data_IF_605963919264
#
_entry.id   IF_605963919264
#
_cell.length_a   1.000
_cell.length_b   1.000
_cell.length_c   1.000
_cell.angle_alpha   90.00
_cell.angle_beta   90.00
_cell.angle_gamma   90.00
#
_symmetry.space_group_name_H-M   'P 1'
#
loop_
_entity.id
_entity.type
_entity.pdbx_description
1 polymer ?
#
# COMPACT_ATOMS: atom_id res chain seq x y z
N UNK A 1 -8.07 22.14 -5.17
CA UNK A 1 -7.50 24.01 -5.82
C UNK A 1 -8.91 24.12 -6.79
N UNK A 2 -8.63 25.57 -6.37
CA UNK A 2 -9.54 25.66 -7.63
C UNK A 2 -8.09 26.06 -8.79
N UNK A 3 -7.01 26.05 -9.35
CA UNK A 3 -6.04 26.38 -9.62
C UNK A 3 -4.94 25.64 -9.71
N UNK A 4 -4.27 25.20 -10.55
CA UNK A 4 -2.72 24.51 -10.40
C UNK A 4 -1.86 25.31 -11.31
N UNK A 5 -0.57 26.00 -11.01
CA UNK A 5 0.74 26.42 -11.60
C UNK A 5 1.73 25.45 -11.54
N UNK A 6 2.46 24.50 -12.78
CA UNK A 6 3.52 23.65 -11.76
C UNK A 6 4.10 24.81 -13.30
N UNK A 7 5.49 25.44 -12.88
CA UNK A 7 6.74 25.93 -13.62
C UNK A 7 7.73 24.79 -13.62
N UNK A 8 7.78 24.03 -14.61
CA UNK A 8 8.65 22.86 -14.56
C UNK A 8 10.32 23.74 -14.53
N UNK A 9 10.48 24.73 -14.73
CA UNK A 9 11.92 25.01 -15.14
C UNK A 9 12.27 25.29 -13.58
N UNK A 10 11.24 26.00 -12.72
CA UNK A 10 11.01 25.37 -11.13
C UNK A 10 11.42 24.27 -10.48
N UNK A 11 11.10 23.35 -11.32
CA UNK A 11 10.47 21.90 -10.59
C UNK A 11 11.47 21.18 -10.70
N UNK A 12 12.43 21.29 -11.85
CA UNK A 12 13.42 21.03 -12.42
C UNK A 12 14.61 20.73 -11.81
N UNK A 13 14.78 22.58 -11.05
CA UNK A 13 15.46 22.79 -10.42
C UNK A 13 15.68 22.54 -8.68
N UNK A 14 14.53 22.17 -8.49
CA UNK A 14 14.20 21.60 -7.02
C UNK A 14 14.83 20.90 -6.72
N UNK A 15 15.33 20.71 -5.35
CA UNK A 15 16.01 19.11 -4.29
C UNK A 15 16.13 18.03 -4.90
N UNK A 16 16.83 16.95 -5.51
CA UNK A 16 16.40 15.82 -5.85
C UNK A 16 15.65 14.91 -5.03
N UNK A 17 15.89 15.21 -3.66
CA UNK A 17 14.95 14.68 -3.04
C UNK A 17 13.70 14.77 -2.69
N UNK A 18 13.09 16.05 -2.98
CA UNK A 18 11.80 16.21 -3.34
C UNK A 18 10.91 16.06 -4.29
N UNK A 19 11.65 15.52 -5.64
CA UNK A 19 11.47 14.72 -7.21
C UNK A 19 11.34 13.44 -7.08
N UNK A 20 12.36 12.91 -6.18
CA UNK A 20 12.19 11.49 -5.78
C UNK A 20 11.24 11.11 -4.86
N UNK A 21 11.07 11.99 -3.63
CA UNK A 21 9.58 11.79 -2.99
C UNK A 21 8.37 11.82 -3.88
N UNK A 22 8.35 12.84 -4.79
CA UNK A 22 7.18 13.22 -5.53
C UNK A 22 6.65 11.79 -6.51
N UNK A 23 8.19 10.80 -7.01
CA UNK A 23 7.91 9.91 -7.78
C UNK A 23 7.66 8.70 -6.76
N UNK A 24 8.34 8.26 -5.67
CA UNK A 24 7.65 7.62 -4.71
C UNK A 24 6.07 7.42 -4.41
N UNK A 25 6.03 8.55 -4.58
CA UNK A 25 4.60 9.12 -4.27
C UNK A 25 3.46 8.19 -5.46
N UNK A 26 4.18 8.82 -6.35
CA UNK A 26 3.55 8.75 -7.71
C UNK A 26 3.94 6.70 -8.08
N UNK A 27 4.79 6.61 -7.34
CA UNK A 27 4.77 4.81 -7.86
C UNK A 27 3.98 4.04 -7.01
N UNK A 28 3.43 4.21 -5.97
CA UNK A 28 2.71 3.73 -4.55
C UNK A 28 1.31 3.95 -5.56
N UNK A 29 0.84 4.09 -6.67
CA UNK A 29 -0.45 4.05 -7.31
C UNK A 29 -0.22 2.83 -8.00
N UNK A 30 0.28 1.96 -7.90
CA UNK A 30 0.64 0.76 -8.97
C UNK A 30 0.02 -0.07 -7.61
N UNK A 31 0.46 -0.33 -6.00
CA UNK A 31 -0.11 -1.10 -5.12
C UNK A 31 -1.78 -0.66 -4.46
N UNK A 32 -1.85 0.69 -4.89
CA UNK A 32 -3.18 1.51 -4.55
C UNK A 32 -4.40 0.49 -5.07
N UNK A 33 -3.74 0.69 -6.84
CA UNK A 33 -4.84 -0.06 -7.95
C UNK A 33 -5.00 -1.54 -7.78
N UNK A 34 -4.05 -1.96 -7.23
CA UNK A 34 -4.27 -4.05 -6.61
C UNK A 34 -5.00 -3.76 -5.53
N UNK A 35 -5.05 -3.04 -4.86
CA UNK A 35 -5.74 -3.10 -3.46
C UNK A 35 -7.52 -2.64 -4.11
N UNK A 36 -7.17 -1.79 -5.16
CA UNK A 36 -8.76 -1.68 -5.65
C UNK A 36 -9.44 -2.80 -6.61
N UNK A 37 -8.47 -3.42 -6.88
CA UNK A 37 -8.77 -4.44 -7.54
C UNK A 37 -9.13 -5.78 -7.37
N UNK A 38 -9.01 -5.89 -5.82
CA UNK A 38 -9.11 -6.52 -4.58
C UNK A 38 -10.02 -6.65 -4.78
N UNK A 39 -10.72 -5.18 -3.49
CA UNK A 39 -12.08 -4.60 -3.00
C UNK A 39 -12.88 -4.54 -4.04
N UNK A 40 -13.06 -4.24 -5.07
CA UNK A 40 -13.77 -4.58 -6.28
C UNK A 40 -14.15 -6.22 -6.63
N UNK A 41 -13.27 -6.88 -7.08
CA UNK A 41 -13.21 -8.50 -6.74
C UNK A 41 -13.93 -9.08 -6.28
N UNK A 42 -14.08 -8.80 -5.01
CA UNK A 42 -15.08 -8.92 -3.82
C UNK A 42 -15.69 -8.06 -3.20
N UNK A 43 -16.36 -7.59 -4.21
CA UNK A 43 -17.32 -6.82 -4.33
C UNK A 43 -17.46 -5.96 -2.86
N UNK A 44 -16.34 -5.24 -2.43
CA UNK A 44 -16.60 -4.29 -0.91
C UNK A 44 -16.69 -2.73 -1.56
N UNK A 45 -15.53 -2.39 -2.62
CA UNK A 45 -15.86 -1.14 -3.00
C UNK A 45 -15.36 -1.38 -4.35
N UNK A 46 -16.47 -0.89 -5.77
CA UNK A 46 -16.52 -1.05 -6.93
C UNK A 46 -15.07 -0.53 -7.30
N UNK A 47 -14.67 -0.11 -8.29
CA UNK A 47 -13.90 0.47 -8.83
C UNK A 47 -14.62 1.87 -9.62
N UNK A 48 -14.41 3.00 -9.76
CA UNK A 48 -14.74 4.38 -10.02
C UNK A 48 -14.32 4.25 -11.61
N UNK A 49 -14.85 3.86 -12.86
CA UNK A 49 -13.93 3.77 -14.05
C UNK A 49 -13.17 5.02 -14.38
N UNK A 50 -13.94 6.01 -13.91
CA UNK A 50 -13.85 7.51 -14.31
C UNK A 50 -11.95 8.09 -13.52
N UNK A 51 -12.24 7.34 -12.12
CA UNK A 51 -11.40 7.94 -11.47
C UNK A 51 -10.19 6.93 -11.54
N UNK A 52 -10.39 5.82 -11.82
CA UNK A 52 -9.12 4.28 -12.30
C UNK A 52 -8.51 5.10 -13.72
N UNK A 53 -8.96 5.18 -14.62
CA UNK A 53 -8.74 5.84 -16.07
C UNK A 53 -8.35 7.27 -16.01
N UNK A 54 -8.65 8.08 -14.61
CA UNK A 54 -7.70 9.54 -14.77
C UNK A 54 -6.14 8.84 -13.91
N UNK A 55 -5.94 7.77 -13.39
CA UNK A 55 -4.62 7.51 -13.09
C UNK A 55 -4.13 6.77 -13.57
N UNK A 56 -5.04 5.41 -13.79
CA UNK A 56 -4.24 4.15 -13.80
C UNK A 56 -3.69 3.85 -15.45
N UNK A 57 -4.24 4.90 -16.57
CA UNK A 57 -4.60 4.55 -17.91
C UNK A 57 -2.86 5.08 -18.84
N UNK A 58 -2.17 6.29 -17.76
CA UNK A 58 -1.21 6.58 -18.09
C UNK A 58 -0.05 6.72 -16.86
N UNK A 59 -0.04 5.73 -15.88
CA UNK A 59 0.73 5.80 -14.96
C UNK A 59 2.23 5.19 -15.10
N UNK A 60 2.17 4.23 -16.16
CA UNK A 60 3.28 3.78 -16.49
C UNK A 60 4.42 4.37 -17.72
N UNK A 61 3.54 5.58 -17.97
CA UNK A 61 4.26 6.62 -18.88
C UNK A 61 4.89 7.29 -18.46
N UNK A 62 4.04 7.72 -16.87
CA UNK A 62 4.44 8.98 -15.84
C UNK A 62 5.85 8.34 -15.22
N UNK A 63 5.96 6.93 -14.91
CA UNK A 63 6.71 6.32 -14.27
C UNK A 63 7.92 6.05 -15.06
N UNK A 64 8.02 6.03 -16.55
CA UNK A 64 8.63 5.51 -17.37
C UNK A 64 10.54 5.94 -16.94
N UNK A 65 10.68 6.75 -16.83
CA UNK A 65 11.88 7.69 -16.38
C UNK A 65 12.82 8.00 -15.06
N UNK A 66 12.66 6.69 -14.09
CA UNK A 66 13.05 7.20 -13.04
C UNK A 66 14.66 8.20 -12.83
N UNK A 67 15.51 7.66 -14.23
CA UNK A 67 16.65 8.72 -13.88
C UNK A 67 16.82 10.18 -14.85
N UNK A 68 15.68 10.20 -15.49
CA UNK A 68 15.21 11.37 -15.84
C UNK A 68 14.54 12.40 -15.03
N UNK A 69 14.07 12.20 -14.00
CA UNK A 69 13.59 12.39 -12.76
C UNK A 69 14.42 13.06 -12.08
N UNK A 70 15.88 11.71 -11.93
CA UNK A 70 16.52 11.81 -10.89
C UNK A 70 17.50 12.98 -11.38
N UNK A 71 17.65 13.46 -12.59
CA UNK A 71 18.74 14.59 -13.11
C UNK A 71 17.70 15.67 -13.56
N UNK A 72 16.74 16.05 -12.69
CA UNK A 72 15.54 17.06 -13.78
C UNK A 72 15.53 17.53 -14.96
N UNK A 73 15.24 16.12 -15.62
CA UNK A 73 15.22 15.83 -17.21
C UNK A 73 13.85 16.82 -17.09
N UNK A 74 13.86 17.91 -18.11
CA UNK A 74 12.05 18.65 -18.30
C UNK A 74 10.85 17.99 -18.55
N UNK A 75 11.43 16.54 -19.59
CA UNK A 75 10.59 15.73 -20.34
C UNK A 75 9.77 15.19 -18.71
N UNK A 76 11.20 14.52 -18.30
CA UNK A 76 10.69 13.21 -17.15
C UNK A 76 9.56 14.76 -15.97
N UNK A 77 10.26 15.29 -15.57
CA UNK A 77 9.60 16.05 -14.89
C UNK A 77 8.11 16.28 -15.10
N UNK A 78 7.61 16.82 -16.40
CA UNK A 78 6.60 17.23 -16.86
C UNK A 78 5.83 16.27 -16.96
N UNK A 79 5.97 14.84 -17.05
CA UNK A 79 5.41 13.41 -16.83
C UNK A 79 5.27 13.08 -15.39
N UNK A 80 5.79 13.29 -14.52
CA UNK A 80 5.73 13.32 -12.71
C UNK A 80 4.79 14.19 -12.37
N UNK A 81 4.89 15.89 -12.82
CA UNK A 81 3.66 16.91 -12.50
C UNK A 81 2.61 16.08 -12.64
N UNK A 82 2.19 15.77 -14.17
CA UNK A 82 1.08 15.11 -14.38
C UNK A 82 0.24 14.26 -14.17
N UNK A 83 1.31 13.13 -13.90
CA UNK A 83 0.77 11.95 -12.95
C UNK A 83 0.27 12.33 -11.51
N UNK A 84 1.02 13.27 -10.62
CA UNK A 84 0.70 13.29 -9.68
C UNK A 84 -0.38 14.26 -9.31
N UNK A 85 -0.40 15.23 -10.18
CA UNK A 85 -2.03 16.34 -10.72
C UNK A 85 -3.29 15.26 -10.85
N UNK A 86 -2.67 14.25 -11.51
CA UNK A 86 -3.75 13.51 -12.46
C UNK A 86 -4.63 12.67 -11.04
N UNK A 87 -3.11 12.22 -10.23
CA UNK A 87 -3.45 11.76 -8.49
C UNK A 87 -4.59 12.42 -8.36
N UNK A 88 -4.12 13.66 -7.99
CA UNK A 88 -5.32 15.17 -7.02
C UNK A 88 -6.66 15.11 -7.84
N UNK A 89 -6.43 14.82 -9.35
CA UNK A 89 -7.97 15.41 -9.97
C UNK A 89 -8.64 14.04 -9.84
N UNK A 90 -8.33 12.91 -9.49
CA UNK A 90 -9.08 11.50 -9.65
C UNK A 90 -9.69 11.57 -7.82
N UNK A 91 -9.14 11.99 -7.00
CA UNK A 91 -9.44 12.02 -5.44
C UNK A 91 -10.71 13.32 -5.61
N UNK A 92 -10.06 14.45 -6.25
CA UNK A 92 -10.73 15.17 -6.50
C UNK A 92 -12.93 14.69 -7.22
N UNK A 93 -12.61 14.06 -8.25
CA UNK A 93 -13.72 13.11 -8.62
C UNK A 93 -14.52 12.95 -7.56
N UNK A 94 -13.64 11.31 -6.98
CA UNK A 94 -14.34 10.31 -6.47
C UNK A 94 -14.53 10.65 -4.77
N UNK A 95 -14.12 11.93 -4.55
CA UNK A 95 -14.05 12.33 -3.05
C UNK A 95 -13.81 11.46 -1.83
N UNK A 96 -12.51 10.19 -2.33
CA UNK A 96 -11.60 9.49 -1.62
C UNK A 96 -10.64 9.81 -2.31
N UNK A 97 -9.60 9.44 -1.50
CA UNK A 97 -8.34 8.67 -1.47
C UNK A 97 -7.85 7.38 -2.27
N UNK A 98 -8.79 6.98 -2.82
CA UNK A 98 -9.07 5.75 -3.23
C UNK A 98 -8.40 5.49 -4.22
N UNK A 99 -8.33 6.30 -5.51
CA UNK A 99 -7.69 5.83 -6.58
C UNK A 99 -5.70 6.39 -6.01
N UNK A 100 -5.75 6.82 -5.43
CA UNK A 100 -4.18 7.26 -4.70
C UNK A 100 -3.26 7.07 -3.51
N UNK A 101 -3.99 5.92 -2.95
CA UNK A 101 -3.86 5.72 -1.43
C UNK A 101 -4.05 4.21 -1.57
N UNK A 102 -3.34 3.43 -0.48
CA UNK A 102 -3.80 1.72 -0.31
C UNK A 102 -3.32 1.35 0.55
N UNK A 103 -2.47 0.02 1.09
CA UNK A 103 -1.81 -0.51 2.45
C UNK A 103 -0.49 0.44 2.62
N UNK A 104 0.27 0.79 1.43
CA UNK A 104 1.64 1.33 1.19
C UNK A 104 1.52 2.87 2.43
N UNK A 105 0.42 3.39 2.21
CA UNK A 105 0.08 4.98 2.61
C UNK A 105 -0.29 4.54 4.15
N UNK A 106 -1.29 3.42 4.52
CA UNK A 106 -1.38 2.96 6.16
C UNK A 106 0.14 2.95 6.72
N UNK A 107 1.10 2.33 6.05
CA UNK A 107 2.45 2.60 6.60
C UNK A 107 3.04 3.99 7.10
N UNK A 108 3.19 4.78 6.36
CA UNK A 108 3.64 6.08 6.18
C UNK A 108 2.54 6.90 7.04
N UNK A 109 1.26 6.63 7.45
CA UNK A 109 0.48 7.30 8.13
C UNK A 109 0.62 7.01 9.52
N UNK A 110 0.74 5.74 9.90
CA UNK A 110 1.24 4.59 11.45
C UNK A 110 2.61 5.53 11.29
N UNK A 111 3.30 5.52 10.60
CA UNK A 111 4.69 6.05 11.09
C UNK A 111 4.23 7.46 11.73
N UNK A 112 4.21 8.17 11.17
CA UNK A 112 3.54 9.91 11.45
C UNK A 112 2.65 9.60 12.55
N UNK A 113 1.92 9.03 12.54
CA UNK A 113 1.17 8.98 14.00
C UNK A 113 1.88 8.70 15.23
N UNK A 114 2.94 7.86 14.84
CA UNK A 114 4.19 7.24 16.33
C UNK A 114 5.38 8.36 16.10
N UNK A 115 4.76 9.60 15.10
CA UNK A 115 5.83 10.70 15.40
C UNK A 115 7.07 10.13 15.02
N UNK A 116 7.52 9.44 13.93
CA UNK A 116 8.72 8.82 13.57
C UNK A 116 9.67 10.00 12.93
N UNK A 117 10.71 9.32 13.48
CA UNK A 117 12.30 10.87 13.37
C UNK A 117 12.94 9.88 12.57
N UNK A 118 13.97 10.33 11.29
CA UNK A 118 14.99 9.85 11.03
C UNK A 118 16.48 10.88 11.40
N UNK A 119 17.35 10.55 11.89
CA UNK A 119 18.31 11.67 12.94
C UNK A 119 17.81 12.78 13.81
N UNK A 120 16.30 12.79 13.66
CA UNK A 120 15.92 13.65 14.57
C UNK A 120 15.07 14.79 13.76
N UNK A 121 14.60 14.67 12.45
CA UNK A 121 14.55 14.86 11.31
C UNK A 121 12.62 13.84 10.74
N UNK A 122 11.71 14.84 10.34
CA UNK A 122 10.81 14.38 9.66
C UNK A 122 10.93 13.71 8.56
N UNK A 123 10.58 12.56 8.46
CA UNK A 123 11.06 11.97 7.04
C UNK A 123 10.16 12.54 5.93
N UNK A 124 10.31 12.28 4.52
CA UNK A 124 9.68 13.24 3.46
C UNK A 124 8.59 11.71 3.25
N UNK A 125 7.62 12.37 3.14
CA UNK A 125 6.10 11.30 2.82
C UNK A 125 6.21 10.58 2.16
N UNK A 126 6.77 11.02 0.33
CA UNK A 126 6.97 10.00 -0.57
C UNK A 126 8.02 8.83 0.13
N UNK A 127 9.10 9.36 0.87
CA UNK A 127 9.97 8.48 1.60
C UNK A 127 9.41 7.33 1.97
N UNK A 128 8.82 7.44 3.44
CA UNK A 128 8.00 6.40 4.13
C UNK A 128 7.07 5.56 3.25
N UNK A 129 6.21 6.00 1.75
CA UNK A 129 5.70 5.91 1.11
C UNK A 129 6.44 4.98 -0.01
N UNK A 130 7.36 5.36 -0.05
CA UNK A 130 8.84 4.23 -0.99
C UNK A 130 9.03 2.54 -0.62
N UNK A 131 9.21 2.68 0.86
CA UNK A 131 9.46 1.82 1.94
C UNK A 131 7.75 1.28 2.38
N UNK A 132 6.74 1.61 2.70
CA UNK A 132 5.28 0.95 2.28
C UNK A 132 5.76 0.15 1.07
N UNK A 133 5.79 0.93 -0.06
CA UNK A 133 5.36 0.15 -1.53
C UNK A 133 6.11 -0.84 -1.98
N UNK A 134 7.12 -1.11 -1.39
CA UNK A 134 8.33 -2.06 -1.61
C UNK A 134 7.37 -3.04 -1.08
N UNK A 135 7.04 -2.89 0.89
CA UNK A 135 6.82 -3.82 1.96
C UNK A 135 5.24 -4.31 1.12
N UNK A 136 4.72 -3.52 0.35
CA UNK A 136 3.46 -4.39 0.55
C UNK A 136 3.62 -4.94 -1.00
N UNK A 137 4.24 -4.60 -2.49
CA UNK A 137 4.89 -5.22 -3.30
C UNK A 137 5.32 -6.41 -3.03
N UNK A 138 6.45 -6.82 -2.29
CA UNK A 138 6.51 -7.89 -1.43
C UNK A 138 5.06 -8.76 -0.91
N UNK A 139 4.39 -8.41 -0.11
CA UNK A 139 3.73 -8.91 0.37
C UNK A 139 2.39 -9.49 -0.89
N UNK A 140 2.26 -8.74 -1.79
CA UNK A 140 1.67 -9.03 -3.17
C UNK A 140 2.16 -10.45 -4.15
N UNK A 141 3.71 -10.49 -3.95
CA UNK A 141 4.28 -11.54 -4.73
C UNK A 141 3.54 -12.78 -3.95
N UNK A 142 4.32 -12.60 -2.68
CA UNK A 142 3.55 -14.03 -1.48
C UNK A 142 2.05 -14.27 -1.96
N UNK A 143 1.10 -13.64 -1.78
CA UNK A 143 -0.04 -14.10 -2.24
C UNK A 143 -0.54 -14.24 -3.85
N UNK A 144 0.38 -13.58 -5.00
CA UNK A 144 0.11 -14.36 -6.09
C UNK A 144 1.24 -15.87 -6.30
N UNK A 145 1.51 -16.16 -5.34
CA UNK A 145 2.78 -17.47 -5.09
C UNK A 145 1.80 -18.15 -4.43
N UNK A 146 0.53 -17.78 -3.58
CA UNK A 146 -0.32 -18.97 -2.96
C UNK A 146 -1.41 -19.39 -3.40
N UNK A 147 -1.72 -20.94 -3.12
CA UNK A 147 -2.45 -21.68 -3.68
C UNK A 147 -3.80 -21.18 -3.60
N UNK A 148 -4.67 -19.95 -3.68
CA UNK A 148 -5.61 -19.43 -2.84
C UNK A 148 -7.47 -20.32 -4.12
N UNK A 149 -6.94 -21.08 -4.75
CA UNK A 149 -7.75 -21.94 -5.09
C UNK A 149 -8.17 -23.42 -4.26
N UNK A 150 -6.99 -23.36 -3.04
CA UNK A 150 -7.10 -24.52 -2.03
C UNK A 150 -7.56 -23.89 -0.72
N UNK A 151 -7.62 -22.68 -0.77
CA UNK A 151 -8.10 -21.93 0.66
C UNK A 151 -9.29 -22.94 1.21
N UNK A 152 -8.66 -23.30 2.48
CA UNK A 152 -9.76 -23.92 3.82
C UNK A 152 -10.47 -23.14 4.56
N UNK A 153 -11.59 -22.44 3.64
CA UNK A 153 -12.84 -21.54 4.00
C UNK A 153 -13.33 -22.09 5.61
N UNK A 154 -12.94 -23.16 5.97
CA UNK A 154 -13.89 -24.05 7.01
C UNK A 154 -12.56 -23.72 8.42
N UNK A 155 -11.45 -24.16 7.72
CA UNK A 155 -10.44 -23.98 9.18
C UNK A 155 -10.23 -22.07 9.06
N UNK A 156 -10.82 -21.63 8.30
CA UNK A 156 -10.26 -20.14 8.72
C UNK A 156 -11.35 -19.87 8.96
N UNK A 157 -12.60 -19.91 8.88
CA UNK A 157 -13.84 -19.44 9.57
C UNK A 157 -13.92 -20.55 11.38
N UNK A 158 -13.57 -21.30 11.72
CA UNK A 158 -13.40 -21.80 12.64
C UNK A 158 -12.15 -20.85 13.68
N UNK A 159 -11.03 -20.60 12.97
CA UNK A 159 -10.00 -19.22 13.56
C UNK A 159 -10.58 -18.07 13.82
N UNK A 160 -11.91 -17.96 13.22
CA UNK A 160 -11.80 -16.52 12.83
C UNK A 160 -12.49 -15.91 14.74
N UNK A 161 -11.69 -14.22 14.49
CA UNK A 161 -12.08 -13.96 16.02
C UNK A 161 -13.45 -13.70 16.53
N UNK A 162 -14.21 -13.91 17.15
CA UNK A 162 -15.35 -12.81 17.83
C UNK A 162 -15.08 -11.27 17.56
N UNK A 163 -16.26 -10.53 17.69
CA UNK A 163 -16.09 -9.51 17.40
C UNK A 163 -15.45 -8.85 18.46
N UNK A 164 -15.63 -9.49 20.00
CA UNK A 164 -15.04 -9.00 21.32
C UNK A 164 -13.73 -9.49 21.83
N UNK A 165 -13.50 -10.40 20.76
CA UNK A 165 -11.67 -11.21 20.83
C UNK A 165 -11.06 -9.79 19.92
N UNK A 166 -11.43 -9.30 18.51
CA UNK A 166 -10.95 -8.77 18.05
C UNK A 166 -11.25 -6.93 18.50
N UNK A 167 -12.05 -6.58 19.13
CA UNK A 167 -12.15 -5.61 19.77
C UNK A 167 -11.05 -5.08 21.00
N UNK A 168 -11.02 -6.38 21.46
CA UNK A 168 -9.64 -6.65 22.59
C UNK A 168 -7.89 -6.52 22.24
N UNK A 169 -8.02 -7.01 21.31
CA UNK A 169 -7.28 -6.98 20.31
C UNK A 169 -6.34 -6.03 19.71
N UNK A 170 -7.75 -5.20 18.84
CA UNK A 170 -7.13 -3.53 18.72
C UNK A 170 -7.06 -2.75 19.36
N UNK A 171 -7.79 -2.86 20.45
CA UNK A 171 -7.34 -2.17 21.45
C UNK A 171 -5.37 -2.01 22.66
N UNK A 172 -5.29 -3.37 22.27
CA UNK A 172 -4.20 -4.30 22.71
C UNK A 172 -3.31 -3.70 21.43
N UNK A 173 -2.84 -3.05 20.67
CA UNK A 173 -2.19 -3.37 19.30
C UNK A 173 -1.51 -1.35 19.67
N UNK A 174 -2.69 -0.71 20.21
CA UNK A 174 -1.97 0.56 20.55
C UNK A 174 -2.53 1.14 21.49
N UNK A 175 -2.36 0.21 22.69
CA UNK A 175 -2.21 0.85 24.22
C UNK A 175 -0.88 1.17 24.57
N UNK A 176 -0.98 2.33 25.14
CA UNK A 176 0.21 3.43 25.71
C UNK A 176 0.50 4.46 24.11
N UNK A 177 -0.18 3.87 23.13
CA UNK A 177 0.16 5.19 22.20
C UNK A 177 -1.34 6.58 22.44
N UNK A 178 -0.83 7.72 21.60
CA UNK A 178 -1.26 8.42 21.47
C UNK A 178 -2.47 8.58 21.20
N UNK A 179 -3.22 7.40 20.52
CA UNK A 179 -4.16 6.93 19.61
C UNK A 179 -4.86 5.87 20.05
N UNK A 180 -4.71 5.17 21.36
CA UNK A 180 -5.18 4.03 21.72
C UNK A 180 -6.69 3.59 21.15
N UNK A 181 -7.86 4.08 20.82
CA UNK A 181 -8.53 3.67 20.48
C UNK A 181 -9.10 3.86 18.95
N UNK A 182 -7.87 3.84 18.02
CA UNK A 182 -8.31 4.09 16.91
C UNK A 182 -8.51 2.98 15.77
N UNK A 183 -7.62 1.86 16.67
CA UNK A 183 -7.70 -0.01 16.33
C UNK A 183 -9.25 0.32 16.17
N UNK A 184 -9.68 0.19 17.66
CA UNK A 184 -10.70 -0.30 17.73
C UNK A 184 -12.32 0.05 16.67
N UNK A 185 -11.89 2.21 16.55
CA UNK A 185 -12.83 2.52 15.91
C UNK A 185 -13.06 1.76 13.88
N UNK A 186 -11.68 1.86 13.84
CA UNK A 186 -11.52 1.06 12.34
C UNK A 186 -11.77 -0.19 11.97
N UNK A 187 -11.10 -1.04 13.00
CA UNK A 187 -12.01 -2.52 13.27
C UNK A 187 -13.22 -3.07 13.38
N UNK A 188 -13.96 -2.12 14.23
CA UNK A 188 -15.17 -1.98 14.30
C UNK A 188 -15.93 -1.97 12.84
N UNK A 189 -15.47 -0.66 12.43
CA UNK A 189 -16.11 -0.48 10.69
C UNK A 189 -15.87 -1.30 9.64
N UNK A 190 -15.00 -2.17 10.12
CA UNK A 190 -14.91 -3.04 9.20
C UNK A 190 -14.59 -4.76 9.21
N UNK A 191 -15.05 -5.05 10.84
CA UNK A 191 -15.20 -6.30 10.62
C UNK A 191 -16.50 -6.97 9.81
N UNK A 192 -16.21 -8.11 9.69
CA UNK A 192 -17.08 -9.45 9.07
C UNK A 192 -17.22 -10.35 10.10
N UNK A 193 -18.89 -10.67 9.97
CA UNK A 193 -19.25 -11.98 10.55
C UNK A 193 -18.81 -13.45 9.77
N UNK A 194 -18.81 -13.84 10.51
CA UNK A 194 -18.24 -15.57 9.83
C UNK A 194 -19.21 -15.62 8.65
N UNK A 195 -20.69 -14.95 8.15
CA UNK A 195 -21.04 -15.82 6.86
C UNK A 195 -20.53 -14.66 5.84
N UNK A 196 -20.99 -13.46 6.07
CA UNK A 196 -19.70 -12.48 5.39
C UNK A 196 -18.85 -12.80 4.71
N UNK A 197 -18.21 -13.57 6.17
CA UNK A 197 -16.48 -13.80 5.65
C UNK A 197 -16.79 -14.80 4.54
N UNK A 198 -17.46 -15.64 5.19
CA UNK A 198 -17.36 -16.96 4.49
C UNK A 198 -17.46 -16.64 2.49
N UNK A 199 -18.68 -16.21 2.54
CA UNK A 199 -18.62 -15.37 1.16
C UNK A 199 -17.93 -14.23 0.50
N UNK A 200 -17.09 -13.89 1.31
CA UNK A 200 -15.91 -13.30 0.49
C UNK A 200 -14.60 -14.31 0.30
N UNK A 201 -14.71 -15.26 1.24
CA UNK A 201 -13.21 -16.28 0.93
C UNK A 201 -13.60 -17.10 -0.03
N UNK A 202 -15.10 -17.49 -0.19
CA UNK A 202 -15.18 -18.14 -1.56
C UNK A 202 -15.49 -17.50 -2.76
N UNK A 203 -15.64 -16.31 -2.49
CA UNK A 203 -15.01 -15.40 -3.73
C UNK A 203 -14.33 -15.33 -4.48
N UNK A 204 -13.62 -15.06 -3.56
CA UNK A 204 -11.89 -15.05 -3.70
C UNK A 204 -11.45 -16.55 -4.05
N UNK A 205 -11.94 -17.37 -3.88
CA UNK A 205 -11.39 -18.91 -4.39
C UNK A 205 -11.78 -19.43 -5.83
N UNK A 206 -13.40 -18.69 -5.51
CA UNK A 206 -14.00 -18.91 -6.90
C UNK A 206 -13.54 -18.55 -8.19
N UNK A 207 -13.01 -16.85 -7.44
CA UNK A 207 -12.85 -15.50 -8.76
C UNK A 207 -11.49 -15.95 -9.11
N UNK A 208 -10.56 -16.40 -8.08
CA UNK A 208 -8.49 -16.60 -7.89
C UNK A 208 -8.03 -16.31 -9.43
N UNK A 209 -8.41 -16.83 -10.64
CA UNK A 209 -7.67 -16.97 -11.35
C UNK A 209 -7.88 -15.55 -12.18
N UNK A 210 -9.26 -14.59 -11.96
CA UNK A 210 -9.06 -13.67 -13.12
C UNK A 210 -8.80 -12.50 -12.15
N UNK A 211 -8.19 -12.52 -10.85
CA UNK A 211 -8.21 -11.58 -9.82
C UNK A 211 -6.74 -11.99 -10.30
N UNK A 212 -5.77 -13.17 -10.12
CA UNK A 212 -4.63 -13.38 -10.08
C UNK A 212 -3.89 -12.18 -11.67
N UNK A 213 -4.76 -12.94 -12.73
CA UNK A 213 -4.40 -12.08 -13.95
C UNK A 213 -4.68 -10.58 -13.77
N UNK A 214 -5.68 -9.88 -13.28
CA UNK A 214 -5.98 -8.57 -12.96
C UNK A 214 -4.22 -8.23 -12.39
N UNK A 215 -3.93 -8.27 -11.21
CA UNK A 215 -2.86 -8.28 -10.23
C UNK A 215 -1.48 -8.47 -11.10
N UNK A 216 -0.89 -9.88 -11.68
CA UNK A 216 0.08 -9.48 -12.36
C UNK A 216 0.33 -8.77 -13.30
N UNK A 217 -1.13 -8.21 -14.20
CA UNK A 217 -1.04 -7.17 -14.60
C UNK A 217 -0.40 -5.53 -14.52
N UNK A 218 -1.10 -5.60 -13.06
CA UNK A 218 -1.19 -4.10 -12.28
C UNK A 218 0.49 -4.10 -11.60
N UNK A 219 0.56 -5.24 -11.00
CA UNK A 219 1.84 -4.96 -9.92
C UNK A 219 3.30 -5.03 -10.78
N UNK A 220 3.93 -4.29 -10.34
CA UNK A 220 5.42 -4.21 -10.72
C UNK A 220 6.15 -5.34 -9.93
N UNK A 221 7.04 -6.05 -10.45
CA UNK A 221 7.88 -7.00 -10.16
C UNK A 221 8.61 -6.69 -8.40
N UNK A 222 8.83 -7.09 -7.76
CA UNK A 222 9.67 -6.32 -6.34
C UNK A 222 10.99 -6.19 -7.12
N UNK A 223 11.82 -6.40 -7.66
CA UNK A 223 13.01 -6.37 -7.91
C UNK A 223 13.15 -4.57 -9.27
N UNK A 224 12.39 -4.87 -9.87
CA UNK A 224 11.72 -3.87 -10.54
C UNK A 224 11.80 -2.72 -9.78
N UNK A 225 10.79 -2.98 -9.04
CA UNK A 225 10.51 -1.51 -8.15
C UNK A 225 11.30 -1.20 -7.21
N UNK A 226 12.16 -1.74 -6.70
CA UNK A 226 13.43 -1.84 -6.10
C UNK A 226 14.22 -0.88 -7.07
N UNK A 227 15.13 -1.36 -8.17
CA UNK A 227 15.69 -0.77 -9.09
C UNK A 227 14.97 0.70 -9.86
N UNK A 228 13.77 0.90 -10.09
CA UNK A 228 13.25 2.65 -10.25
C UNK A 228 13.20 3.08 -8.72
N UNK A 229 12.89 2.67 -7.77
CA UNK A 229 12.91 3.83 -6.76
C UNK A 229 14.20 4.04 -6.42
N UNK A 230 15.32 2.96 -6.49
CA UNK A 230 16.64 3.08 -6.29
C UNK A 230 17.44 4.56 -7.36
N UNK A 231 16.75 4.26 -8.43
CA UNK A 231 17.37 5.34 -9.66
C UNK A 231 16.83 6.34 -9.84
N UNK A 232 15.72 6.80 -8.83
CA UNK A 232 15.20 8.36 -8.75
C UNK A 232 16.15 8.73 -7.63
N UNK A 233 16.41 7.98 -6.64
CA UNK A 233 17.06 8.32 -5.21
C UNK A 233 16.15 8.34 -4.17
N UNK A 234 15.18 7.30 -4.16
CA UNK A 234 14.19 7.02 -2.73
C UNK A 234 14.93 6.34 -2.22
N UNK A 235 14.43 5.56 -0.87
CA UNK A 235 14.72 5.13 0.01
C UNK A 235 14.29 3.61 -0.45
N UNK A 236 15.23 2.27 -0.42
CA UNK A 236 14.34 1.25 -0.84
C UNK A 236 14.88 -0.01 0.17
N UNK A 237 15.77 0.41 1.30
CA UNK A 237 15.74 -0.56 2.80
C UNK A 237 15.11 0.53 3.66
N UNK A 238 14.59 -0.13 5.17
CA UNK A 238 13.79 0.10 5.65
C UNK A 238 14.61 1.49 6.81
N UNK A 239 15.84 0.64 7.18
CA UNK A 239 16.59 1.44 7.72
C UNK A 239 17.37 2.82 7.08
N UNK A 240 17.14 3.00 6.00
CA UNK A 240 17.34 4.54 5.62
C UNK A 240 16.35 5.20 5.93
N UNK A 241 15.19 5.17 6.40
CA UNK A 241 14.74 5.78 7.06
C UNK A 241 14.77 5.60 8.92
N UNK A 242 15.27 4.75 8.93
CA UNK A 242 15.43 4.29 10.52
C UNK A 242 14.12 3.71 10.99
N UNK A 243 13.58 3.08 10.29
CA UNK A 243 12.75 1.59 10.74
C UNK A 243 13.85 0.15 10.12
N UNK A 244 13.64 -0.21 11.62
CA UNK A 244 14.16 -1.74 11.84
C UNK A 244 13.21 -2.53 11.12
N UNK A 245 13.90 -3.30 10.60
CA UNK A 245 12.81 -5.01 10.23
C UNK A 245 12.05 -5.29 11.03
N UNK A 246 12.29 -5.47 12.54
CA UNK A 246 11.35 -5.60 13.49
C UNK A 246 10.19 -4.80 13.47
N UNK A 247 10.58 -3.68 13.33
CA UNK A 247 9.52 -2.60 13.51
C UNK A 247 8.92 -2.12 12.12
N UNK A 248 9.23 -2.85 11.05
CA UNK A 248 8.59 -3.42 9.88
C UNK A 248 7.93 -4.41 9.32
N UNK A 249 8.13 -5.35 10.03
CA UNK A 249 7.23 -6.51 10.59
C UNK A 249 6.21 -6.49 11.07
N UNK A 250 5.99 -5.85 12.35
CA UNK A 250 4.86 -5.31 13.34
C UNK A 250 4.05 -4.16 12.63
N UNK A 251 4.80 -3.64 11.66
CA UNK A 251 3.91 -2.18 10.67
C UNK A 251 3.30 -2.98 9.75
N UNK A 252 3.48 -4.45 9.53
CA UNK A 252 2.68 -4.65 8.24
C UNK A 252 1.12 -5.23 9.37
N UNK A 253 1.28 -5.88 10.66
CA UNK A 253 0.09 -5.56 11.14
C UNK A 253 -0.72 -4.72 11.73
N UNK A 254 -0.17 -3.89 12.34
CA UNK A 254 -0.43 -2.42 12.95
C UNK A 254 -1.15 -1.83 11.93
N UNK A 255 -0.42 -1.43 10.51
CA UNK A 255 -0.93 -0.82 9.44
C UNK A 255 -2.71 -0.78 9.33
N UNK A 256 -2.95 -2.32 9.46
CA UNK A 256 -4.39 -2.56 9.11
C UNK A 256 -5.55 -2.08 10.14
N UNK A 257 -5.18 -1.47 11.17
CA UNK A 257 -5.99 -1.46 12.35
C UNK A 257 -6.23 0.17 12.22
N UNK A 258 -5.23 1.12 11.57
CA UNK A 258 -5.65 2.17 11.22
C UNK A 258 -6.62 3.00 10.66
N UNK A 259 -7.06 2.45 9.74
CA UNK A 259 -7.82 2.56 8.12
C UNK A 259 -8.78 1.49 8.30
N UNK A 260 -10.33 1.80 7.50
CA UNK A 260 -11.01 0.68 7.41
C UNK A 260 -11.45 0.28 5.56
N UNK A 261 -10.23 1.22 5.21
CA UNK A 261 -10.25 1.13 3.86
C UNK A 261 -9.62 -0.94 3.40
N UNK A 262 -10.47 -1.44 2.73
CA UNK A 262 -9.78 -2.92 2.23
C UNK A 262 -9.18 -3.12 1.71
N UNK A 263 -8.02 -3.81 1.71
CA UNK A 263 -6.63 -3.66 1.32
C UNK A 263 -5.89 -5.29 1.58
N UNK A 264 -4.52 -5.08 0.45
CA UNK A 264 -4.26 -6.77 0.68
C UNK A 264 -4.07 -6.95 2.00
N UNK A 265 -3.52 -6.25 3.08
CA UNK A 265 -3.52 -6.51 4.55
C UNK A 265 -5.03 -7.26 5.15
N UNK A 266 -5.90 -6.90 4.57
CA UNK A 266 -7.23 -7.12 5.11
C UNK A 266 -7.70 -8.50 4.66
N UNK A 267 -6.77 -8.85 3.53
CA UNK A 267 -7.01 -10.64 2.85
C UNK A 267 -5.75 -11.15 3.33
N UNK A 268 -4.78 -10.73 4.12
CA UNK A 268 -3.59 -11.90 4.70
C UNK A 268 -4.49 -11.98 6.10
N UNK A 269 -5.00 -11.09 6.60
CA UNK A 269 -5.79 -11.36 7.88
C UNK A 269 -6.89 -12.53 7.66
N UNK A 270 -7.66 -12.04 6.41
CA UNK A 270 -8.98 -12.86 6.42
C UNK A 270 -8.80 -14.56 5.73
N UNK A 271 -8.02 -14.48 5.57
CA UNK A 271 -6.85 -15.41 4.33
C UNK A 271 -6.09 -16.83 5.57
N UNK A 272 -6.20 -16.02 6.91
CA UNK A 272 -5.15 -16.78 7.57
C UNK A 272 -3.78 -17.12 7.09
N UNK A 273 -3.30 -15.81 6.36
CA UNK A 273 -2.14 -16.49 5.49
C UNK A 273 -1.02 -15.01 5.78
N UNK A 274 -1.18 -13.92 6.78
CA UNK A 274 -0.33 -12.92 7.36
C UNK A 274 0.83 -13.61 7.70
N UNK A 275 0.59 -14.59 8.73
CA UNK A 275 2.33 -15.57 9.38
C UNK A 275 2.52 -16.42 8.73
N UNK A 276 2.49 -16.40 7.58
CA UNK A 276 2.99 -17.39 6.60
C UNK A 276 3.82 -16.41 5.80
N UNK A 277 3.03 -15.60 5.20
CA UNK A 277 4.06 -14.37 4.28
C UNK A 277 5.34 -14.16 5.05
N UNK A 278 4.38 -13.09 6.04
CA UNK A 278 5.75 -12.75 7.19
C UNK A 278 6.75 -13.85 7.93
N UNK A 279 6.27 -14.90 7.91
CA UNK A 279 7.71 -15.72 8.00
C UNK A 279 8.52 -16.12 7.14
N UNK A 280 8.27 -16.12 5.94
CA UNK A 280 8.72 -16.34 4.00
C UNK A 280 9.01 -14.53 4.15
N UNK A 281 8.75 -13.63 4.41
CA UNK A 281 9.62 -12.34 4.18
C UNK A 281 10.73 -11.83 5.29
N UNK A 282 10.27 -12.55 6.39
CA UNK A 282 11.56 -11.97 7.54
C UNK A 282 12.08 -13.38 7.94
N UNK A 283 11.65 -14.77 7.74
CA UNK A 283 12.18 -15.76 8.15
C UNK A 283 13.70 -15.87 7.71
N UNK A 284 14.47 -17.20 7.65
CA UNK A 284 15.48 -17.77 6.96
C UNK A 284 15.31 -17.74 5.35
N UNK A 285 16.44 -16.88 4.84
CA UNK A 285 16.37 -16.53 3.42
C UNK A 285 15.70 -15.72 2.80
N UNK A 286 14.62 -14.93 3.59
CA UNK A 286 13.88 -14.02 3.36
C UNK A 286 14.39 -12.70 2.83
N UNK A 287 13.42 -11.89 2.20
CA UNK A 287 14.45 -10.58 1.54
C UNK A 287 14.68 -9.57 3.13
N UNK A 288 13.53 -9.59 4.14
CA UNK A 288 13.73 -9.07 5.55
C UNK A 288 14.57 -9.95 6.40
N UNK A 289 15.22 -10.95 6.30
CA UNK A 289 15.74 -11.91 7.29
C UNK A 289 16.14 -11.23 8.47
N UNK A 290 15.84 -11.76 9.67
CA UNK A 290 16.09 -11.25 11.10
C UNK A 290 16.08 -12.35 12.00
#
# INVERSE_FOLDING_TARGET
>A
PQACLADIDIICNAPREMTASGYADLFAKITAGADWILADSLNIEPIDEKAWSIVQDGLHDALSDPEGVHNGDPIAITKLVEGLMLGGFAMQWSKSSRPASGAEHQFSHLWNMENHLHHGEHISHGFQVSIGTIAITALYEEFLKTDVSNLDVKNVLTAWPSAEESDKEALAIFEGTDFPEIGLQETKAKYSNAEELATQLQSLKENWPAIKAKLEKQIVPYQEAIRRLSLVGAPTEPEQISITRERLKETFIRAQFIRRRFTILDIALRTSYLDQWLNNLFGKGGIWEI
#
